data_IF_859809669180
#
_entry.id   IF_859809669180
#
_cell.length_a   1.000
_cell.length_b   1.000
_cell.length_c   1.000
_cell.angle_alpha   90.00
_cell.angle_beta   90.00
_cell.angle_gamma   90.00
#
_symmetry.space_group_name_H-M   'P 1'
#
loop_
_entity.id
_entity.type
_entity.pdbx_description
1 polymer ?
#
# COMPACT_ATOMS: atom_id res chain seq x y z
N UNK A 1 -9.38 -30.37 -3.38
CA UNK A 1 -7.90 -29.78 -3.39
C UNK A 1 -8.57 -28.45 -3.79
N UNK A 2 -9.34 -27.21 -3.17
CA UNK A 2 -9.67 -25.65 -3.43
C UNK A 2 -9.31 -24.98 -2.20
N UNK A 3 -8.79 -24.90 -1.34
CA UNK A 3 -8.54 -24.31 -0.12
C UNK A 3 -7.27 -23.43 0.12
N UNK A 4 -7.08 -22.70 -0.49
CA UNK A 4 -6.40 -21.25 -0.65
C UNK A 4 -6.89 -19.90 -0.93
N UNK A 5 -8.08 -19.73 -0.49
CA UNK A 5 -8.80 -19.00 -0.70
C UNK A 5 -9.23 -18.12 0.79
N UNK A 6 -8.92 -18.58 1.69
CA UNK A 6 -8.93 -18.00 2.99
C UNK A 6 -7.91 -16.97 3.19
N UNK A 7 -7.54 -16.15 2.26
CA UNK A 7 -6.52 -14.79 2.63
C UNK A 7 -7.37 -14.54 3.83
N UNK A 8 -6.82 -14.10 5.14
CA UNK A 8 -7.15 -14.21 6.37
C UNK A 8 -8.23 -12.64 6.56
N UNK A 9 -9.61 -12.90 6.66
CA UNK A 9 -10.45 -12.09 6.91
C UNK A 9 -9.49 -10.43 6.94
N UNK A 10 -8.97 -10.99 7.96
CA UNK A 10 -7.70 -10.10 8.57
C UNK A 10 -7.17 -8.88 8.18
N UNK A 11 -6.21 -9.67 6.65
CA UNK A 11 -5.94 -9.13 6.31
C UNK A 11 -6.13 -8.57 4.83
N UNK A 12 -7.36 -9.11 4.45
CA UNK A 12 -7.99 -8.19 3.24
C UNK A 12 -8.91 -7.11 3.94
N UNK A 13 -9.21 -6.83 5.38
CA UNK A 13 -9.79 -5.70 6.21
C UNK A 13 -8.47 -4.76 6.60
N UNK A 14 -7.80 -5.12 6.83
CA UNK A 14 -6.49 -4.40 7.49
C UNK A 14 -5.51 -3.79 6.09
N UNK A 15 -5.19 -4.48 5.16
CA UNK A 15 -4.84 -3.78 3.93
C UNK A 15 -5.89 -2.56 3.23
N UNK A 16 -6.89 -2.78 2.88
CA UNK A 16 -7.83 -2.10 2.70
C UNK A 16 -8.56 -0.89 3.46
N UNK A 17 -8.02 -0.84 4.60
CA UNK A 17 -7.60 0.29 5.58
C UNK A 17 -6.70 0.67 5.77
N UNK A 18 -5.33 0.26 5.48
CA UNK A 18 -3.99 0.98 5.32
C UNK A 18 -3.87 1.27 3.82
N UNK A 19 -4.54 1.01 3.32
CA UNK A 19 -4.08 1.60 1.58
C UNK A 19 -4.33 2.94 1.75
N UNK A 20 -5.37 3.66 2.48
CA UNK A 20 -5.78 5.09 1.96
C UNK A 20 -4.46 6.39 3.56
N UNK A 21 -4.18 5.92 4.40
CA UNK A 21 -3.24 6.12 5.04
C UNK A 21 -2.21 6.34 4.24
N UNK A 22 -1.19 4.93 3.88
CA UNK A 22 -0.10 5.09 2.82
C UNK A 22 -0.46 6.05 2.13
N UNK A 23 -1.21 6.35 1.24
CA UNK A 23 -1.17 7.37 0.42
C UNK A 23 -0.85 8.57 0.85
N UNK A 24 -1.74 9.00 1.53
CA UNK A 24 -1.94 10.65 2.75
C UNK A 24 -0.17 10.43 3.13
N UNK A 25 0.30 9.45 3.72
CA UNK A 25 1.90 9.58 4.25
C UNK A 25 2.41 10.10 3.19
N UNK A 26 2.75 9.14 2.08
CA UNK A 26 3.44 9.33 0.72
C UNK A 26 3.19 10.69 0.27
N UNK A 27 2.16 11.24 0.35
CA UNK A 27 2.02 13.00 0.01
C UNK A 27 2.38 13.43 0.97
N UNK A 28 2.16 13.34 2.53
CA UNK A 28 3.07 14.19 3.37
C UNK A 28 4.50 14.52 3.10
N UNK A 29 5.20 13.06 2.90
CA UNK A 29 6.79 13.01 2.76
C UNK A 29 6.99 14.16 1.21
N UNK A 30 5.76 14.00 -0.11
CA UNK A 30 6.11 14.27 -0.85
C UNK A 30 6.21 16.40 -0.91
N UNK A 31 5.30 16.71 0.08
CA UNK A 31 5.49 18.09 0.13
C UNK A 31 6.10 18.71 1.48
N UNK A 32 6.65 17.77 2.27
CA UNK A 32 7.17 18.41 3.53
C UNK A 32 8.66 17.84 3.97
N UNK A 33 9.22 17.09 2.55
CA UNK A 33 10.37 17.01 2.05
C UNK A 33 11.69 17.75 2.34
N UNK A 34 11.25 18.88 2.54
CA UNK A 34 11.96 20.89 2.15
C UNK A 34 12.06 20.62 4.41
N UNK A 35 11.28 20.35 4.58
CA UNK A 35 11.14 20.83 6.42
C UNK A 35 11.48 19.46 6.80
N UNK A 36 11.91 18.17 6.29
CA UNK A 36 12.40 16.77 7.14
C UNK A 36 13.05 16.33 6.14
N UNK A 37 13.62 14.64 6.41
CA UNK A 37 13.62 13.99 5.87
C UNK A 37 12.79 13.80 4.98
N UNK A 38 12.85 13.40 3.55
CA UNK A 38 11.47 13.50 2.73
C UNK A 38 12.41 13.38 1.22
N UNK A 39 11.63 13.85 0.65
CA UNK A 39 11.68 13.92 -0.78
C UNK A 39 10.93 13.28 -2.02
N UNK A 40 10.93 13.08 -3.49
CA UNK A 40 10.13 12.46 -4.32
C UNK A 40 9.92 11.36 -4.26
N UNK A 41 11.57 10.90 -4.25
CA UNK A 41 11.80 9.57 -4.93
C UNK A 41 11.20 8.94 -3.27
N UNK A 42 11.70 9.00 -2.38
CA UNK A 42 11.27 8.57 -0.91
C UNK A 42 9.25 8.01 -0.77
N UNK A 43 8.51 9.39 -1.31
CA UNK A 43 7.38 9.57 -1.50
C UNK A 43 6.87 8.52 -2.37
N UNK A 44 7.96 8.58 -3.40
CA UNK A 44 7.23 7.22 -4.68
C UNK A 44 7.28 6.20 -4.00
N UNK A 45 8.48 5.40 -3.32
CA UNK A 45 8.59 4.41 -2.61
C UNK A 45 7.29 3.68 -1.87
N UNK A 46 7.16 4.61 -1.44
CA UNK A 46 6.11 4.57 -0.11
C UNK A 46 4.55 4.57 -1.18
N UNK A 47 4.29 5.37 -1.84
CA UNK A 47 2.92 5.02 -2.76
C UNK A 47 3.18 4.00 -3.10
N UNK A 48 4.43 3.59 -3.78
CA UNK A 48 4.59 2.10 -4.85
C UNK A 48 4.38 0.45 -3.83
N UNK A 49 4.96 0.75 -2.37
CA UNK A 49 4.63 -0.36 -1.30
C UNK A 49 3.06 -0.23 -1.26
N UNK A 50 2.19 0.76 -1.01
CA UNK A 50 0.79 0.73 -1.02
C UNK A 50 0.01 0.04 -2.06
N UNK A 51 0.64 0.16 -3.33
CA UNK A 51 -0.46 -0.57 -3.90
C UNK A 51 0.71 -1.81 -4.77
N UNK A 52 1.48 -2.42 -4.15
CA UNK A 52 2.18 -3.24 -4.23
C UNK A 52 1.41 -4.30 -3.09
N UNK A 53 1.60 -3.93 -2.13
CA UNK A 53 0.19 -4.68 -0.45
C UNK A 53 -0.76 -4.59 -1.33
N UNK A 54 -1.71 -4.23 -1.80
CA UNK A 54 -2.79 -4.05 -2.61
C UNK A 54 -2.73 -5.25 -3.73
N UNK A 55 -1.91 -5.11 -4.34
CA UNK A 55 -1.95 -5.93 -5.39
C UNK A 55 -1.28 -6.92 -4.88
N UNK A 56 -1.15 -7.69 -3.83
CA UNK A 56 -0.34 -9.35 -3.06
C UNK A 56 -1.46 -9.52 -2.55
N UNK A 57 -2.49 -8.75 -2.22
CA UNK A 57 -3.38 -9.46 -1.08
C UNK A 57 -4.47 -9.55 -2.51
N UNK A 58 -5.37 -9.00 -2.86
CA UNK A 58 -6.15 -9.13 -4.39
C UNK A 58 -6.26 -9.48 -5.77
N UNK A 59 -4.56 -9.42 -5.65
CA UNK A 59 -3.95 -10.06 -7.01
C UNK A 59 -4.57 -9.63 -7.98
N UNK A 60 -3.51 -9.49 -9.10
CA UNK A 60 -4.46 -9.61 -10.53
C UNK A 60 -5.11 -10.56 -10.83
N UNK A 61 -6.53 -10.34 -11.07
CA UNK A 61 -7.08 -11.86 -11.77
C UNK A 61 -6.89 -11.83 -13.16
N UNK A 62 -5.74 -12.96 -13.45
CA UNK A 62 -5.60 -13.74 -13.99
C UNK A 62 -6.82 -14.73 -15.00
N UNK A 63 -7.28 -13.62 -16.50
CA UNK A 63 -8.33 -14.40 -16.76
C UNK A 63 -7.68 -15.67 -17.62
#
# INVERSE_FOLDING_TARGET
>A
MKDNISSSPILNIVSRILFAPIIIFGLYVQFHGDYGPGGGFQAGVIIAAAFILYSMIFGIKKR
#
